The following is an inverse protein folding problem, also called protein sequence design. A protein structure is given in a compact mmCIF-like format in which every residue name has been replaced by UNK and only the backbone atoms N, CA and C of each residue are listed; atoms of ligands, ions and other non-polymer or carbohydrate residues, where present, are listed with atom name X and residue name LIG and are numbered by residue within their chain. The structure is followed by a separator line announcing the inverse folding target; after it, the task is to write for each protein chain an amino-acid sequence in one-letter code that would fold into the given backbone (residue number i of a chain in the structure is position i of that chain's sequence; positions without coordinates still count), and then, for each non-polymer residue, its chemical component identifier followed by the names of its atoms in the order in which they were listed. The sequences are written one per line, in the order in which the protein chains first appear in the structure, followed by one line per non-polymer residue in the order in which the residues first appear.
data_IF_208046537344
#
_entry.id   IF_208046537344
#
_cell.length_a   1.000
_cell.length_b   1.000
_cell.length_c   1.000
_cell.angle_alpha   90.00
_cell.angle_beta   90.00
_cell.angle_gamma   90.00
#
_symmetry.space_group_name_H-M   'P 1'
#
loop_
_entity.id
_entity.type
_entity.pdbx_description
1 polymer ?
#
# COMPACT_ATOMS: atom_id res chain seq x y z
N UNK A 1 67.05 16.43 -25.06
CA UNK A 1 66.93 17.23 -23.90
C UNK A 1 65.35 16.44 -24.05
N UNK A 2 65.01 15.37 -22.99
CA UNK A 2 63.89 15.53 -21.98
C UNK A 2 63.87 13.93 -21.61
N UNK A 3 64.42 14.52 -20.32
CA UNK A 3 64.92 13.69 -18.92
C UNK A 3 63.61 12.61 -19.00
N UNK A 4 63.23 11.46 -18.65
CA UNK A 4 62.56 10.79 -18.05
C UNK A 4 62.44 10.94 -16.16
N UNK A 5 61.48 11.22 -15.50
CA UNK A 5 61.28 11.04 -14.38
C UNK A 5 60.23 10.32 -13.78
N UNK A 6 60.04 8.73 -13.32
CA UNK A 6 59.70 8.11 -12.84
C UNK A 6 58.81 8.37 -11.70
N UNK A 7 56.98 8.61 -11.62
CA UNK A 7 56.63 9.27 -10.09
C UNK A 7 56.33 7.84 -9.54
N UNK A 8 56.75 8.43 -8.14
CA UNK A 8 56.41 7.94 -6.67
C UNK A 8 54.94 7.64 -6.67
N UNK A 9 55.45 6.26 -6.52
CA UNK A 9 53.69 5.61 -5.41
C UNK A 9 53.65 6.17 -4.51
N UNK A 10 52.21 6.62 -4.26
CA UNK A 10 51.37 7.34 -2.66
C UNK A 10 50.55 6.61 -2.86
N UNK A 11 50.42 5.67 -1.55
CA UNK A 11 49.63 4.73 -0.85
C UNK A 11 48.54 6.05 -0.66
N UNK A 12 47.53 5.50 -1.52
CA UNK A 12 46.24 6.37 -1.48
C UNK A 12 45.34 5.31 -0.10
N UNK A 13 44.97 6.00 0.92
CA UNK A 13 44.48 5.43 2.08
C UNK A 13 42.71 5.21 1.17
N UNK A 14 42.41 4.02 1.49
CA UNK A 14 41.13 3.74 0.80
C UNK A 14 40.44 4.11 2.36
N UNK A 15 40.07 5.14 2.71
CA UNK A 15 39.31 5.35 3.75
C UNK A 15 37.71 4.97 2.79
N UNK A 16 36.96 4.10 2.86
CA UNK A 16 35.80 4.02 2.69
C UNK A 16 34.97 5.25 2.59
N UNK A 17 34.45 6.18 1.73
CA UNK A 17 33.43 7.20 1.73
C UNK A 17 32.18 6.60 1.87
N UNK A 18 31.71 6.88 3.12
CA UNK A 18 30.15 6.37 3.33
C UNK A 18 29.29 6.25 2.11
N UNK A 19 28.55 4.99 1.88
CA UNK A 19 27.38 4.87 0.76
C UNK A 19 26.84 6.25 0.85
N UNK A 20 27.02 6.52 -0.20
CA UNK A 20 26.22 8.03 -0.72
C UNK A 20 24.60 7.54 -1.17
N UNK A 21 24.08 7.96 -0.25
CA UNK A 21 22.14 8.02 -0.80
C UNK A 21 22.11 8.82 -1.97
N UNK A 22 21.05 8.12 -2.84
CA UNK A 22 20.07 8.75 -3.25
C UNK A 22 18.83 9.45 -2.53
N UNK A 23 18.83 10.84 -3.30
CA UNK A 23 18.10 11.77 -2.36
C UNK A 23 16.21 11.50 -2.57
N UNK A 24 16.26 10.34 -2.50
CA UNK A 24 14.64 9.39 -1.91
C UNK A 24 14.67 8.80 -1.20
N UNK A 25 13.22 8.36 -0.49
CA UNK A 25 12.80 7.46 0.63
C UNK A 25 13.55 6.47 0.74
N UNK A 26 13.78 6.30 2.42
CA UNK A 26 14.34 4.83 2.60
C UNK A 26 12.88 4.26 2.85
N UNK A 27 12.63 3.15 1.56
CA UNK A 27 11.71 2.31 1.29
C UNK A 27 11.94 0.79 1.91
N UNK A 28 10.57 0.30 2.85
CA UNK A 28 10.84 -1.06 3.48
C UNK A 28 9.64 -1.28 2.53
N UNK A 29 10.28 -2.90 2.38
CA UNK A 29 8.71 -3.63 1.31
C UNK A 29 9.24 -5.25 2.17
N UNK A 30 7.34 -5.52 2.73
CA UNK A 30 7.33 -6.48 3.45
C UNK A 30 6.79 -7.07 3.04
N UNK A 31 6.76 -9.25 2.87
CA UNK A 31 6.15 -10.10 1.82
C UNK A 31 5.86 -11.19 2.40
N UNK A 32 4.26 -12.09 2.61
CA UNK A 32 4.10 -12.47 3.01
C UNK A 32 5.01 -13.83 2.62
N UNK A 33 5.62 -14.30 1.24
CA UNK A 33 6.27 -15.05 0.73
C UNK A 33 7.93 -14.52 0.89
N UNK A 34 8.56 -15.72 0.43
CA UNK A 34 9.99 -15.85 0.33
C UNK A 34 9.90 -15.43 -1.40
N UNK A 35 9.76 -15.40 -2.07
CA UNK A 35 9.88 -16.10 -3.47
C UNK A 35 8.99 -15.09 -4.55
N UNK A 36 8.02 -15.45 -4.57
CA UNK A 36 7.00 -14.41 -5.89
C UNK A 36 7.25 -13.34 -5.51
N UNK A 37 6.95 -12.32 -4.55
CA UNK A 37 6.75 -11.14 -4.43
C UNK A 37 8.18 -10.50 -4.30
N UNK A 38 9.14 -11.19 -3.36
CA UNK A 38 10.52 -10.50 -3.22
C UNK A 38 11.24 -10.35 -4.28
N UNK A 39 10.72 -11.62 -4.98
CA UNK A 39 12.03 -11.84 -7.05
C UNK A 39 11.52 -10.66 -7.52
N UNK A 40 9.76 -10.51 -7.74
CA UNK A 40 9.38 -9.60 -8.25
C UNK A 40 10.02 -7.92 -7.94
N UNK A 41 9.78 -7.34 -6.99
CA UNK A 41 10.52 -6.03 -6.38
C UNK A 41 12.01 -6.30 -6.88
N UNK A 42 12.44 -7.39 -6.23
CA UNK A 42 14.39 -7.46 -6.31
C UNK A 42 14.62 -6.82 -8.05
N UNK A 43 13.80 -7.78 -8.64
CA UNK A 43 13.71 -7.47 -10.40
C UNK A 43 13.65 -5.63 -10.57
N UNK A 44 12.57 -5.48 -10.11
CA UNK A 44 11.91 -4.06 -10.82
C UNK A 44 13.29 -3.15 -10.09
N UNK A 45 13.70 -3.39 -8.28
CA UNK A 45 14.39 -2.65 -8.00
C UNK A 45 15.84 -2.20 -8.97
N UNK A 46 16.52 -3.81 -9.50
CA UNK A 46 17.80 -4.20 -10.20
C UNK A 46 17.27 -3.14 -11.37
N UNK A 47 16.17 -3.68 -12.10
CA UNK A 47 16.02 -2.88 -14.21
C UNK A 47 15.61 -1.53 -13.48
N UNK A 48 15.23 -1.08 -12.67
CA UNK A 48 14.95 0.41 -12.53
C UNK A 48 15.95 1.49 -11.70
N UNK A 49 17.21 0.69 -11.65
CA UNK A 49 18.87 0.81 -10.79
C UNK A 49 18.45 2.02 -9.75
N UNK A 50 17.15 1.03 -8.74
CA UNK A 50 16.99 1.54 -7.36
C UNK A 50 18.03 0.98 -6.63
N UNK A 51 18.46 1.77 -5.75
CA UNK A 51 19.22 1.67 -4.18
C UNK A 51 19.06 1.15 -3.42
N UNK A 52 19.86 -0.33 -3.61
CA UNK A 52 19.61 -1.49 -2.25
C UNK A 52 19.81 -0.88 -1.12
N UNK A 53 20.52 0.38 -0.76
CA UNK A 53 20.45 0.98 0.28
C UNK A 53 19.14 2.00 0.40
N UNK A 54 18.41 2.60 -0.21
CA UNK A 54 17.02 2.83 -0.02
C UNK A 54 15.67 2.01 -0.67
N UNK A 55 16.09 0.65 -1.05
CA UNK A 55 14.64 0.23 -1.43
C UNK A 55 15.26 -1.31 -0.39
N UNK A 56 14.74 -1.45 1.06
CA UNK A 56 14.59 -2.95 1.57
C UNK A 56 13.92 -4.06 0.49
N UNK A 57 13.89 -4.92 1.02
CA UNK A 57 12.81 -5.96 0.39
C UNK A 57 13.03 -7.43 1.42
N UNK A 58 11.96 -7.88 2.19
CA UNK A 58 12.36 -8.82 2.77
C UNK A 58 10.84 -9.68 2.78
N UNK A 59 11.01 -10.97 2.82
CA UNK A 59 9.99 -11.98 2.74
C UNK A 59 9.81 -12.75 3.98
N UNK A 60 10.96 -12.97 4.88
CA UNK A 60 11.38 -14.09 5.80
C UNK A 60 10.77 -13.69 7.26
N UNK A 61 9.13 -13.41 7.05
CA UNK A 61 8.46 -12.97 8.13
C UNK A 61 7.36 -14.17 8.41
N UNK A 62 7.16 -15.07 7.70
CA UNK A 62 6.04 -16.03 7.55
C UNK A 62 4.66 -15.84 6.66
N UNK A 63 3.80 -16.45 6.72
CA UNK A 63 2.80 -16.77 5.64
C UNK A 63 1.78 -16.19 6.15
N UNK A 64 1.56 -15.40 6.62
CA UNK A 64 0.25 -14.74 7.56
C UNK A 64 0.40 -13.38 7.37
N UNK A 65 -0.52 -12.40 6.83
CA UNK A 65 -0.74 -11.21 6.80
C UNK A 65 -0.10 -10.43 8.27
N UNK A 66 -0.52 -10.96 9.32
CA UNK A 66 -0.19 -10.14 10.62
C UNK A 66 1.34 -10.37 10.84
N UNK A 67 1.62 -11.57 10.57
CA UNK A 67 3.43 -12.00 10.79
C UNK A 67 4.10 -10.76 9.75
N UNK A 68 3.75 -10.67 8.53
CA UNK A 68 3.99 -9.06 7.78
C UNK A 68 4.20 -7.88 8.22
N UNK A 69 2.91 -7.34 9.17
CA UNK A 69 2.73 -6.15 9.77
C UNK A 69 3.72 -6.04 11.16
N UNK A 70 3.43 -7.37 11.93
CA UNK A 70 4.37 -7.38 13.02
C UNK A 70 6.22 -6.94 12.66
N UNK A 71 6.64 -8.01 11.38
CA UNK A 71 7.67 -7.60 10.83
C UNK A 71 7.88 -6.63 10.31
N UNK A 72 7.37 -5.65 9.58
CA UNK A 72 7.63 -4.71 8.88
C UNK A 72 7.48 -3.53 10.42
N UNK A 73 6.42 -3.58 11.40
CA UNK A 73 7.00 -2.42 12.72
C UNK A 73 8.20 -2.94 13.50
N UNK A 74 8.55 -4.54 13.51
CA UNK A 74 9.72 -4.81 14.06
C UNK A 74 11.07 -4.07 13.52
N UNK A 75 11.02 -4.13 12.06
CA UNK A 75 12.30 -3.53 11.26
C UNK A 75 11.93 -1.57 11.21
N UNK A 76 11.02 -1.84 11.15
CA UNK A 76 10.95 0.36 11.44
C UNK A 76 11.12 0.67 12.08
N UNK A 77 10.72 0.40 13.76
CA UNK A 77 11.16 0.16 15.01
C UNK A 77 12.52 0.21 15.33
N UNK A 78 13.13 -0.84 15.21
CA UNK A 78 15.12 -0.73 14.87
C UNK A 78 15.66 0.00 14.08
N UNK A 79 15.22 0.38 12.86
CA UNK A 79 15.46 1.52 12.52
C UNK A 79 15.19 2.51 13.10
N UNK A 80 14.40 3.18 14.03
CA UNK A 80 14.05 3.95 14.81
C UNK A 80 15.48 4.42 15.72
N UNK A 81 15.53 3.17 16.28
CA UNK A 81 16.37 3.31 17.63
C UNK A 81 17.81 3.19 17.01
N UNK A 82 18.26 3.16 15.80
CA UNK A 82 19.65 3.43 15.30
C UNK A 82 19.66 4.74 15.33
N UNK A 83 21.07 4.89 15.87
CA UNK A 83 21.07 6.67 16.08
C UNK A 83 21.41 7.18 14.47
N UNK A 84 21.54 6.40 13.64
CA UNK A 84 22.13 6.94 11.95
C UNK A 84 20.80 7.47 11.65
N UNK A 85 20.39 8.27 11.57
CA UNK A 85 19.14 9.20 10.77
C UNK A 85 19.22 8.24 9.56
N UNK A 86 20.42 8.15 8.95
CA UNK A 86 20.13 8.00 7.59
C UNK A 86 19.37 6.50 7.72
N UNK A 87 18.93 5.85 8.30
CA UNK A 87 18.68 4.10 8.32
C UNK A 87 17.35 4.15 9.10
N UNK A 88 16.98 5.34 8.97
CA UNK A 88 15.57 5.72 9.24
C UNK A 88 14.44 5.33 8.27
N UNK A 89 13.32 4.21 7.93
CA UNK A 89 12.45 4.39 7.25
C UNK A 89 11.79 5.63 6.50
N UNK A 90 11.46 6.11 6.00
CA UNK A 90 10.55 6.85 5.84
C UNK A 90 9.19 6.43 5.33
N UNK A 91 8.87 5.18 5.14
CA UNK A 91 7.93 4.30 4.36
C UNK A 91 7.98 2.86 4.12
N UNK A 92 6.81 2.19 4.67
CA UNK A 92 7.17 0.44 4.98
C UNK A 92 5.84 0.11 3.97
N UNK A 93 5.97 -0.83 3.47
CA UNK A 93 5.02 -1.29 2.53
C UNK A 93 4.24 -2.64 2.81
N UNK A 94 3.42 -3.44 3.41
CA UNK A 94 3.03 -4.60 3.87
C UNK A 94 1.99 -5.16 2.49
N UNK A 95 2.80 -5.87 1.78
CA UNK A 95 2.11 -6.76 0.91
C UNK A 95 1.19 -8.13 1.17
N UNK A 96 0.38 -8.44 1.35
CA UNK A 96 -0.44 -8.70 2.36
C UNK A 96 -2.04 -9.45 1.20
N UNK A 97 -2.01 -10.56 1.26
CA UNK A 97 -3.28 -11.51 -0.05
C UNK A 97 -4.06 -11.65 0.82
N UNK A 98 -5.19 -11.42 0.21
CA UNK A 98 -6.59 -11.84 0.96
C UNK A 98 -6.72 -13.18 1.07
N UNK A 99 -6.38 -14.15 0.38
CA UNK A 99 -6.64 -15.15 -0.01
C UNK A 99 -7.40 -16.48 1.08
N UNK A 100 -7.37 -17.70 1.71
CA UNK A 100 -7.66 -17.90 2.87
C UNK A 100 -7.51 -17.42 4.24
N UNK A 101 -6.61 -16.36 4.19
CA UNK A 101 -5.86 -15.68 5.24
C UNK A 101 -7.19 -15.00 6.63
N UNK A 102 -7.80 -16.08 8.22
CA UNK A 102 -8.11 -15.69 8.53
C UNK A 102 -7.93 -13.68 9.29
N UNK A 103 -6.56 -13.87 9.60
CA UNK A 103 -6.05 -12.92 9.95
C UNK A 103 -5.67 -11.69 8.80
N UNK A 104 -6.15 -11.47 7.36
CA UNK A 104 -6.25 -10.45 7.14
C UNK A 104 -7.00 -9.22 7.47
N UNK A 105 -8.19 -9.15 7.60
CA UNK A 105 -8.59 -7.88 8.59
C UNK A 105 -7.47 -7.61 9.97
N UNK A 106 -6.99 -8.34 10.70
CA UNK A 106 -6.57 -8.28 11.38
C UNK A 106 -5.57 -7.46 11.28
N UNK A 107 -4.18 -7.55 10.33
CA UNK A 107 -3.16 -7.04 9.76
C UNK A 107 -3.75 -5.61 9.31
N UNK A 108 -4.62 -5.43 8.55
CA UNK A 108 -5.11 -3.90 8.36
C UNK A 108 -5.23 -3.56 9.51
N UNK A 109 -6.44 -4.11 10.15
CA UNK A 109 -6.32 -3.39 12.01
C UNK A 109 -5.18 -3.20 12.79
N UNK A 110 -3.74 -3.91 12.16
CA UNK A 110 -2.75 -3.05 13.32
C UNK A 110 -1.77 -2.24 12.68
N UNK A 111 -2.00 -2.53 10.74
CA UNK A 111 -1.07 -1.37 10.41
C UNK A 111 -1.96 0.16 11.04
N UNK A 112 -3.67 0.30 10.96
CA UNK A 112 -3.85 1.33 11.59
C UNK A 112 -3.76 1.43 12.75
N UNK A 113 -3.64 0.76 13.79
CA UNK A 113 -3.51 0.75 14.82
C UNK A 113 -2.02 1.99 15.25
N UNK A 114 -1.26 0.89 14.41
CA UNK A 114 0.26 1.74 14.59
C UNK A 114 0.22 3.12 14.19
N UNK A 115 -0.05 3.27 12.90
CA UNK A 115 0.29 4.68 12.74
C UNK A 115 -0.38 5.55 13.54
N UNK A 116 -1.89 5.74 13.72
CA UNK A 116 -2.26 5.94 15.27
C UNK A 116 -1.93 6.45 16.18
N UNK A 117 -0.85 5.53 16.64
CA UNK A 117 -0.04 5.69 17.62
C UNK A 117 1.00 5.94 17.48
N UNK A 118 1.82 5.78 16.42
CA UNK A 118 2.74 6.87 15.85
C UNK A 118 2.89 7.91 15.59
N UNK A 119 1.52 8.54 15.39
CA UNK A 119 1.15 9.87 14.51
C UNK A 119 2.39 9.97 13.68
N UNK A 120 2.14 9.05 12.73
CA UNK A 120 2.73 8.91 11.36
C UNK A 120 2.05 8.41 10.15
N UNK A 121 1.88 8.19 9.35
CA UNK A 121 1.57 7.20 8.01
C UNK A 121 2.47 6.46 7.43
N UNK A 122 3.40 5.39 8.44
CA UNK A 122 4.37 4.67 8.18
C UNK A 122 4.22 3.47 7.49
N UNK A 123 2.95 2.51 7.79
CA UNK A 123 3.07 1.50 7.44
C UNK A 123 1.75 1.27 6.13
N UNK A 124 2.14 1.04 5.42
CA UNK A 124 0.89 1.05 3.97
C UNK A 124 0.50 -0.54 3.52
N UNK A 125 -0.52 -0.73 3.98
CA UNK A 125 -0.97 -2.03 3.12
C UNK A 125 -0.91 -2.52 1.44
N UNK A 126 -0.42 -3.30 0.86
CA UNK A 126 -0.72 -3.45 -0.47
C UNK A 126 -1.42 -4.63 -0.63
N UNK A 127 -2.85 -4.22 -1.41
CA UNK A 127 -3.99 -5.80 -0.76
C UNK A 127 -3.86 -6.24 -2.35
N UNK A 128 -4.08 -7.95 -2.03
CA UNK A 128 -4.17 -8.49 -3.39
C UNK A 128 -5.54 -9.40 -3.24
N UNK A 129 -6.88 -9.23 -4.17
CA UNK A 129 -7.95 -10.01 -3.76
C UNK A 129 -7.57 -11.16 -5.41
N UNK A 130 -7.62 -12.69 -5.36
CA UNK A 130 -7.12 -13.33 -3.71
C UNK A 130 -5.68 -13.29 -3.49
N UNK A 131 -4.56 -12.95 -4.71
CA UNK A 131 -3.42 -13.21 -4.12
C UNK A 131 -2.56 -12.19 -5.38
N UNK A 132 -1.45 -11.82 -4.81
CA UNK A 132 -0.28 -11.73 -5.63
C UNK A 132 -0.37 -12.12 -7.15
N UNK A 133 -0.57 -12.79 -7.58
CA UNK A 133 -0.37 -13.93 -8.92
C UNK A 133 -1.27 -12.68 -9.58
N UNK A 134 -2.52 -12.38 -9.11
CA UNK A 134 -3.21 -11.77 -9.87
C UNK A 134 -2.85 -10.12 -10.67
N UNK A 135 -1.60 -9.69 -9.69
CA UNK A 135 -1.04 -8.68 -10.96
C UNK A 135 -0.09 -9.00 -11.73
N UNK A 136 0.24 -10.28 -11.61
CA UNK A 136 0.70 -11.11 -12.73
C UNK A 136 0.29 -11.22 -14.28
N UNK A 137 -1.18 -11.81 -13.65
CA UNK A 137 -2.31 -11.90 -14.76
C UNK A 137 -2.72 -10.69 -15.47
N UNK A 138 -2.83 -9.27 -14.76
CA UNK A 138 -2.95 -8.09 -15.00
C UNK A 138 -2.46 -7.56 -16.56
N UNK A 139 -1.03 -8.18 -16.29
CA UNK A 139 0.19 -7.70 -17.66
C UNK A 139 -0.46 -8.57 -18.66
N UNK A 140 -1.11 -10.01 -18.44
CA UNK A 140 -1.65 -10.49 -20.00
C UNK A 140 -2.70 -10.31 -19.99
N UNK A 141 -3.73 -10.62 -19.19
CA UNK A 141 -5.27 -10.19 -19.50
C UNK A 141 -5.88 -9.32 -18.47
N UNK A 142 -7.54 -9.00 -18.60
CA UNK A 142 -8.19 -8.31 -17.55
C UNK A 142 -9.07 -9.54 -17.51
N UNK A 143 -9.75 -9.56 -15.87
CA UNK A 143 -10.51 -10.41 -15.75
C UNK A 143 -10.93 -9.55 -14.56
N UNK A 144 -12.30 -9.75 -14.46
CA UNK A 144 -13.34 -9.37 -12.95
C UNK A 144 -14.03 -10.99 -12.43
N UNK A 145 -14.02 -11.84 -13.27
CA UNK A 145 -14.64 -13.01 -13.04
C UNK A 145 -14.17 -13.84 -11.62
N UNK A 146 -15.08 -13.91 -11.01
CA UNK A 146 -14.46 -14.34 -9.12
C UNK A 146 -13.61 -15.46 -9.49
N UNK A 147 -12.97 -15.82 -8.36
CA UNK A 147 -11.86 -16.64 -8.14
C UNK A 147 -12.74 -17.22 -6.50
N UNK A 148 -13.99 -17.99 -6.87
CA UNK A 148 -14.84 -19.04 -5.59
C UNK A 148 -14.12 -19.76 -5.28
N UNK A 149 -13.64 -19.86 -3.97
CA UNK A 149 -12.67 -21.17 -3.42
C UNK A 149 -14.05 -22.72 -3.99
N UNK A 150 -12.82 -23.58 -3.81
CA UNK A 150 -13.80 -24.79 -4.55
C UNK A 150 -13.15 -25.75 -3.34
N UNK A 151 -13.90 -26.90 -2.75
CA UNK A 151 -13.31 -28.07 -1.68
C UNK A 151 -12.01 -28.67 -2.44
N UNK A 152 -11.35 -28.58 -3.35
CA UNK A 152 -9.91 -28.56 -3.84
C UNK A 152 -8.74 -27.33 -4.08
N UNK A 153 -9.49 -26.01 -4.03
CA UNK A 153 -8.40 -25.10 -4.35
C UNK A 153 -8.70 -24.11 -3.74
N UNK A 154 -8.10 -23.31 -3.46
CA UNK A 154 -8.31 -22.25 -2.75
C UNK A 154 -8.79 -21.32 -3.98
N UNK A 155 -8.84 -19.59 -3.83
CA UNK A 155 -9.23 -18.56 -4.66
C UNK A 155 -7.96 -18.37 -5.14
N UNK A 156 -6.98 -17.95 -4.46
CA UNK A 156 -5.52 -17.90 -4.91
C UNK A 156 -4.95 -19.04 -6.09
N UNK A 157 -5.29 -20.17 -5.31
CA UNK A 157 -5.01 -21.82 -6.65
C UNK A 157 -5.89 -21.42 -7.86
N UNK A 158 -6.96 -20.99 -7.67
CA UNK A 158 -7.82 -20.43 -9.50
C UNK A 158 -7.07 -19.59 -9.55
N UNK A 159 -6.57 -18.79 -9.20
CA UNK A 159 -6.11 -17.33 -9.63
C UNK A 159 -4.64 -17.77 -10.31
N UNK A 160 -3.81 -18.73 -9.45
CA UNK A 160 -2.54 -19.26 -10.27
C UNK A 160 -3.04 -20.36 -11.47
N UNK A 161 -3.96 -21.16 -11.47
CA UNK A 161 -4.19 -21.85 -12.46
C UNK A 161 -4.64 -21.02 -14.08
N UNK A 162 -5.02 -19.73 -13.76
CA UNK A 162 -5.55 -18.76 -14.90
C UNK A 162 -4.29 -18.00 -15.66
N UNK A 163 -3.80 -17.55 -14.29
CA UNK A 163 -2.19 -17.13 -14.66
C UNK A 163 -1.06 -18.15 -15.47
N UNK A 164 -1.17 -19.81 -14.89
CA UNK A 164 -0.37 -20.72 -15.81
C UNK A 164 -1.13 -20.72 -17.34
N UNK A 165 -2.18 -20.49 -17.52
CA UNK A 165 -2.48 -20.72 -18.89
C UNK A 165 -2.45 -19.41 -19.90
N UNK A 166 -2.64 -18.37 -18.85
CA UNK A 166 -2.26 -17.11 -20.13
C UNK A 166 -0.54 -16.75 -20.22
N UNK A 167 -0.12 -17.57 -19.05
CA UNK A 167 1.79 -17.33 -18.92
C UNK A 167 1.61 -17.74 -20.59
N UNK A 168 1.51 -20.06 -20.33
CA UNK A 168 1.49 -19.96 -21.60
C UNK A 168 1.17 -19.78 -22.91
N UNK A 169 0.24 -18.93 -22.81
CA UNK A 169 -0.30 -18.66 -24.35
C UNK A 169 0.39 -17.23 -24.73
N UNK A 170 1.08 -16.34 -23.82
CA UNK A 170 1.27 -15.15 -23.87
C UNK A 170 2.88 -15.29 -24.06
N UNK A 171 3.54 -16.08 -23.09
CA UNK A 171 4.91 -16.14 -22.72
C UNK A 171 5.44 -17.68 -22.85
N UNK A 172 6.97 -17.41 -22.98
CA UNK A 172 7.92 -18.86 -23.12
C UNK A 172 7.65 -19.56 -21.55
N UNK A 173 7.51 -20.86 -21.96
CA UNK A 173 7.59 -21.58 -20.76
C UNK A 173 6.50 -21.45 -20.00
N UNK A 174 6.44 -21.91 -18.52
CA UNK A 174 5.48 -22.31 -17.94
C UNK A 174 5.70 -21.35 -16.26
N UNK A 175 5.12 -20.65 -15.84
CA UNK A 175 5.10 -19.92 -14.75
C UNK A 175 5.39 -20.51 -13.43
N UNK A 176 6.12 -20.80 -12.48
CA UNK A 176 5.95 -21.42 -11.54
C UNK A 176 6.69 -20.68 -10.18
N UNK A 177 6.23 -20.90 -8.93
CA UNK A 177 6.37 -19.76 -7.40
C UNK A 177 7.59 -20.10 -7.79
N UNK A 178 8.27 -18.75 -7.68
CA UNK A 178 10.21 -18.65 -7.64
C UNK A 178 10.85 -18.39 -9.25
N UNK A 179 9.51 -18.10 -10.25
CA UNK A 179 10.50 -17.72 -10.99
C UNK A 179 10.81 -16.35 -11.10
N UNK A 180 12.00 -16.61 -11.08
CA UNK A 180 12.86 -15.22 -11.10
C UNK A 180 12.74 -14.43 -12.66
N UNK A 181 13.31 -12.80 -12.96
CA UNK A 181 13.21 -11.78 -13.92
C UNK A 181 11.21 -11.55 -14.17
N UNK A 182 10.58 -12.00 -13.21
CA UNK A 182 9.65 -11.71 -14.03
C UNK A 182 8.84 -10.18 -14.27
N UNK A 183 9.36 -9.36 -13.59
CA UNK A 183 9.64 -8.18 -14.00
C UNK A 183 10.11 -7.30 -15.43
N UNK A 184 11.13 -8.32 -15.13
CA UNK A 184 12.03 -7.91 -16.22
C UNK A 184 11.77 -8.35 -17.68
N UNK A 185 10.79 -9.68 -17.56
CA UNK A 185 10.30 -9.72 -18.63
C UNK A 185 8.93 -9.27 -19.05
N UNK A 186 7.86 -8.62 -18.03
CA UNK A 186 6.99 -7.99 -18.42
C UNK A 186 7.30 -6.51 -19.10
N UNK A 187 8.21 -5.80 -18.38
CA UNK A 187 8.84 -4.73 -19.11
C UNK A 187 9.50 -5.04 -20.29
N UNK A 188 10.02 -6.10 -20.97
CA UNK A 188 10.51 -6.07 -22.29
C UNK A 188 9.64 -6.51 -23.45
N UNK A 189 8.29 -6.63 -22.98
CA UNK A 189 7.72 -7.35 -23.64
C UNK A 189 6.34 -5.81 -23.77
N UNK A 190 7.01 -4.86 -23.33
CA UNK A 190 6.06 -3.42 -23.06
C UNK A 190 4.73 -3.60 -22.65
N UNK A 191 4.45 -4.72 -21.23
CA UNK A 191 3.38 -5.08 -20.40
C UNK A 191 3.07 -4.01 -19.77
N UNK A 192 3.75 -3.53 -18.74
CA UNK A 192 3.50 -3.22 -17.48
C UNK A 192 2.57 -1.86 -17.42
N UNK A 193 2.26 -0.43 -18.85
CA UNK A 193 1.46 0.14 -18.94
C UNK A 193 -0.29 -0.76 -18.87
N UNK A 194 -0.04 -2.02 -19.11
CA UNK A 194 -1.17 -2.63 -19.48
C UNK A 194 -1.75 -3.33 -18.50
N UNK A 195 -0.99 -3.62 -17.23
CA UNK A 195 -1.27 -4.09 -16.15
C UNK A 195 -1.82 -3.20 -15.02
N UNK A 196 -1.05 -1.70 -15.91
CA UNK A 196 -1.26 -0.76 -14.58
C UNK A 196 -2.60 -0.13 -14.93
N UNK A 197 -3.34 -0.23 -15.88
CA UNK A 197 -4.59 0.09 -16.53
C UNK A 197 -5.51 -1.00 -16.33
N UNK A 198 -5.43 -1.97 -16.36
CA UNK A 198 -6.48 -3.66 -15.63
C UNK A 198 -5.92 -3.26 -14.31
N UNK A 199 -5.67 -3.22 -13.52
CA UNK A 199 -5.10 -3.06 -12.07
C UNK A 199 -6.24 -1.95 -11.85
N UNK A 200 -5.88 -1.09 -12.29
CA UNK A 200 -6.70 0.44 -11.53
C UNK A 200 -8.51 0.23 -12.29
N UNK A 201 -8.77 -0.06 -13.50
CA UNK A 201 -9.74 -0.80 -13.93
C UNK A 201 -10.82 -1.63 -12.84
N UNK A 202 -9.96 -2.50 -12.63
CA UNK A 202 -10.37 -3.76 -11.59
C UNK A 202 -10.62 -3.51 -10.27
N UNK A 203 -9.73 -2.46 -9.56
CA UNK A 203 -10.03 -1.67 -8.50
C UNK A 203 -11.45 -0.86 -8.39
N UNK A 204 -11.66 -0.04 -9.50
CA UNK A 204 -12.37 0.92 -9.70
C UNK A 204 -14.09 -0.06 -9.91
N UNK A 205 -14.18 -1.05 -10.31
CA UNK A 205 -15.21 -2.35 -10.39
C UNK A 205 -15.29 -2.81 -9.02
N UNK A 206 -14.35 -3.23 -8.57
CA UNK A 206 -14.49 -3.65 -7.10
C UNK A 206 -15.14 -2.53 -5.95
N UNK A 207 -14.66 -0.90 -6.32
CA UNK A 207 -15.07 -0.40 -5.18
C UNK A 207 -16.74 -0.06 -5.60
N UNK A 208 -16.99 -0.17 -7.07
CA UNK A 208 -18.36 0.03 -7.54
C UNK A 208 -19.25 -0.80 -6.89
N UNK A 209 -18.88 -2.09 -7.13
CA UNK A 209 -19.68 -3.47 -6.81
C UNK A 209 -19.46 -3.96 -5.11
N UNK A 210 -18.38 -3.68 -4.63
CA UNK A 210 -18.30 -3.87 -3.44
C UNK A 210 -17.58 -5.72 -3.03
N UNK A 211 -17.39 -6.32 -4.00
CA UNK A 211 -16.60 -7.14 -4.65
C UNK A 211 -15.04 -6.71 -4.96
N UNK A 212 -14.33 -7.26 -4.02
CA UNK A 212 -12.54 -6.86 -3.91
C UNK A 212 -12.17 -8.28 -4.79
N UNK A 213 -13.08 -9.39 -5.22
CA UNK A 213 -12.18 -10.36 -6.15
C UNK A 213 -12.63 -10.33 -7.15
N UNK A 214 -11.92 -10.87 -8.22
CA UNK A 214 -10.13 -9.92 -7.89
C UNK A 214 -9.62 -8.84 -8.11
N UNK A 215 -8.75 -8.37 -7.45
CA UNK A 215 -8.16 -6.77 -7.80
C UNK A 215 -6.91 -6.70 -7.33
N UNK A 216 -6.15 -6.20 -7.49
CA UNK A 216 -5.04 -5.38 -6.23
C UNK A 216 -4.41 -4.48 -6.65
N UNK A 217 -3.95 -3.61 -5.22
CA UNK A 217 -3.08 -2.59 -5.17
C UNK A 217 -1.61 -2.80 -5.60
N UNK A 218 -1.17 -3.75 -6.10
CA UNK A 218 0.30 -3.60 -6.52
C UNK A 218 0.84 -2.89 -7.63
N UNK A 219 0.34 -2.35 -7.66
CA UNK A 219 0.21 -1.20 -9.59
C UNK A 219 0.41 0.10 -8.83
N UNK A 220 -0.07 0.53 -7.00
CA UNK A 220 0.57 1.96 -6.59
C UNK A 220 1.65 1.39 -6.23
N UNK A 221 2.50 0.50 -5.85
CA UNK A 221 3.62 0.08 -4.96
C UNK A 221 4.54 0.46 -6.29
N UNK A 222 4.34 -0.25 -7.15
CA UNK A 222 4.61 -0.40 -8.82
C UNK A 222 5.20 1.25 -9.03
N UNK A 223 3.76 2.03 -9.23
CA UNK A 223 3.81 3.25 -9.75
C UNK A 223 5.04 4.19 -8.74
N UNK A 224 4.80 3.67 -7.50
CA UNK A 224 5.37 4.83 -6.43
C UNK A 224 7.31 4.46 -6.57
N UNK A 225 7.94 3.38 -6.77
CA UNK A 225 8.54 2.45 -6.83
C UNK A 225 9.56 3.47 -8.29
N UNK A 226 8.70 3.26 -9.36
CA UNK A 226 9.08 4.10 -10.88
C UNK A 226 9.58 5.58 -10.68
N UNK A 227 8.77 6.03 -9.82
CA UNK A 227 8.77 7.48 -9.64
C UNK A 227 9.44 8.16 -8.53
N UNK A 228 10.08 7.05 -7.63
CA UNK A 228 10.49 8.00 -6.42
C UNK A 228 11.90 8.41 -6.78
N UNK A 229 12.38 8.41 -7.78
CA UNK A 229 14.08 9.59 -8.25
C UNK A 229 12.77 11.14 -8.37
N UNK A 230 11.39 10.94 -9.25
CA UNK A 230 11.01 12.03 -9.12
C UNK A 230 10.97 13.10 -8.07
N UNK A 231 11.60 14.54 -8.15
CA UNK A 231 11.41 15.43 -7.16
C UNK A 231 10.48 16.42 -7.53
N UNK A 232 9.56 16.80 -6.66
CA UNK A 232 8.54 18.19 -6.77
C UNK A 232 7.80 18.09 -5.62
N UNK A 233 7.12 18.99 -6.05
CA UNK A 233 6.24 19.79 -4.90
C UNK A 233 6.28 19.02 -3.10
N UNK A 234 6.16 19.90 -2.06
CA UNK A 234 6.44 19.06 -1.05
C UNK A 234 5.10 18.79 -0.62
N UNK A 235 3.68 17.88 -1.08
CA UNK A 235 2.48 17.73 -0.51
C UNK A 235 2.48 17.53 0.98
N UNK A 236 3.24 17.62 1.69
CA UNK A 236 3.32 17.04 3.22
C UNK A 236 2.43 17.99 3.92
N UNK A 237 2.82 19.36 3.48
CA UNK A 237 2.15 20.59 4.47
C UNK A 237 0.19 20.32 4.25
N UNK A 238 -0.35 19.97 2.97
CA UNK A 238 -2.07 19.21 3.20
C UNK A 238 -1.91 17.69 3.38
N UNK A 239 -0.82 17.10 3.60
CA UNK A 239 -1.49 15.36 3.96
C UNK A 239 -1.41 15.09 5.22
N UNK A 240 -0.09 16.05 5.81
CA UNK A 240 -0.25 16.13 7.40
C UNK A 240 -1.31 16.32 8.45
N UNK A 241 -1.99 17.37 7.78
CA UNK A 241 -3.15 17.91 8.66
C UNK A 241 -4.10 16.88 8.62
N UNK A 242 -4.47 16.36 6.87
CA UNK A 242 -5.46 15.56 7.24
C UNK A 242 -5.49 14.48 7.70
N UNK A 243 -4.17 13.57 7.86
CA UNK A 243 -3.39 12.39 8.90
C UNK A 243 -3.97 12.66 10.21
N UNK A 244 -3.51 14.00 10.58
CA UNK A 244 -4.05 14.00 12.17
C UNK A 244 -5.91 14.28 12.14
N UNK A 245 -6.06 14.87 10.87
CA UNK A 245 -7.67 14.65 11.63
C UNK A 245 -8.13 13.57 11.36
N UNK A 246 -7.48 12.22 10.69
CA UNK A 246 -8.28 11.12 10.25
C UNK A 246 -7.64 10.41 11.94
N UNK A 247 -6.90 10.20 12.36
CA UNK A 247 -6.76 9.82 13.75
C UNK A 247 -7.91 10.42 14.93
N UNK A 248 -7.88 11.98 14.87
CA UNK A 248 -9.00 12.43 15.38
C UNK A 248 -10.39 11.76 15.32
N UNK A 249 -10.55 11.61 13.96
CA UNK A 249 -11.87 10.80 13.89
C UNK A 249 -12.14 9.22 15.04
N UNK A 250 -10.90 8.65 13.80
CA UNK A 250 -10.91 7.33 14.60
C UNK A 250 -10.77 6.93 16.25
N UNK A 251 -10.04 8.17 16.76
CA UNK A 251 -10.19 7.79 18.33
C UNK A 251 -11.30 8.15 18.60
N UNK A 252 -12.48 9.17 18.45
CA UNK A 252 -13.92 9.78 18.57
C UNK A 252 -14.83 8.75 18.58
N UNK A 253 -14.48 7.86 17.24
CA UNK A 253 -15.80 6.45 16.32
C UNK A 253 -16.56 5.52 17.84
N UNK A 254 -15.47 5.19 18.65
CA UNK A 254 -15.19 3.67 19.37
C UNK A 254 -15.92 4.53 20.53
N UNK A 255 -15.88 5.92 20.94
CA UNK A 255 -16.05 6.75 22.46
C UNK A 255 -17.87 6.54 22.21
N UNK A 256 -18.28 5.79 23.81
CA UNK A 256 -19.71 5.86 24.40
C UNK A 256 -19.99 7.41 24.22
N UNK A 257 -20.71 8.31 24.01
CA UNK A 257 -21.68 9.90 24.86
C UNK A 257 -22.48 9.76 24.11
N UNK A 258 -23.38 10.80 24.63
CA UNK A 258 -24.77 10.70 24.52
C UNK A 258 -25.30 11.14 22.87
N UNK A 259 -26.27 10.64 22.72
CA UNK A 259 -26.54 10.47 21.26
C UNK A 259 -26.76 11.23 20.43
N UNK A 260 -27.23 13.08 21.05
CA UNK A 260 -27.22 13.84 20.39
C UNK A 260 -25.70 14.56 19.83
N UNK A 261 -25.01 14.67 20.87
CA UNK A 261 -23.69 14.94 21.07
C UNK A 261 -22.71 14.02 20.43
N UNK A 262 -22.66 12.37 19.98
CA UNK A 262 -22.14 11.59 19.18
C UNK A 262 -22.32 12.16 18.02
N UNK A 263 -23.53 11.93 17.59
CA UNK A 263 -24.03 12.14 15.93
C UNK A 263 -23.76 13.38 15.81
N UNK A 264 -23.64 14.99 16.61
CA UNK A 264 -23.34 15.90 15.98
C UNK A 264 -21.89 15.87 15.97
N UNK A 265 -21.61 15.17 16.42
CA UNK A 265 -19.58 15.42 16.50
C UNK A 265 -19.05 14.62 15.00
N UNK A 266 -19.65 12.84 14.66
CA UNK A 266 -19.97 12.43 13.35
C UNK A 266 -20.67 13.45 12.28
N UNK A 267 -21.09 13.96 12.31
CA UNK A 267 -21.32 14.89 11.27
C UNK A 267 -20.29 16.46 11.22
N UNK A 268 -19.99 16.59 12.18
CA UNK A 268 -18.80 17.60 12.26
C UNK A 268 -17.60 17.36 11.65
N UNK A 269 -17.11 16.13 11.24
CA UNK A 269 -15.88 15.53 10.85
C UNK A 269 -16.40 14.74 9.47
N UNK A 270 -17.61 14.05 9.08
CA UNK A 270 -18.03 14.39 7.73
C UNK A 270 -17.93 15.41 7.62
N UNK A 271 -18.62 16.70 7.80
CA UNK A 271 -18.68 18.00 7.09
C UNK A 271 -16.80 18.74 6.71
N UNK A 272 -16.09 18.35 7.83
CA UNK A 272 -14.55 18.67 7.46
C UNK A 272 -13.94 18.01 6.18
N UNK A 273 -13.91 16.39 6.11
CA UNK A 273 -13.86 15.46 5.29
C UNK A 273 -14.53 16.07 3.79
N UNK A 274 -15.65 16.39 4.00
CA UNK A 274 -16.33 16.89 2.49
C UNK A 274 -15.87 18.47 2.15
N UNK A 275 -15.93 19.03 3.22
CA UNK A 275 -16.07 20.65 2.74
C UNK A 275 -14.39 20.92 3.19
N UNK A 276 -13.60 21.08 3.68
CA UNK A 276 -11.98 21.32 3.91
C UNK A 276 -11.34 19.79 2.84
N UNK A 277 -11.73 19.02 3.97
CA UNK A 277 -10.16 17.94 2.76
C UNK A 277 -10.49 17.38 1.81
N UNK A 278 -11.26 17.17 1.40
CA UNK A 278 -11.85 16.34 0.01
C UNK A 278 -11.27 17.14 -1.10
N UNK A 279 -11.49 18.88 -1.12
CA UNK A 279 -11.77 20.06 -1.91
C UNK A 279 -10.01 19.83 -2.40
N UNK A 280 -9.31 19.96 -0.84
CA UNK A 280 -7.73 19.88 -1.65
C UNK A 280 -7.14 18.83 -1.76
N UNK A 281 -7.40 17.67 -1.99
CA UNK A 281 -6.72 16.76 -2.43
C UNK A 281 -7.17 16.79 -3.81
N UNK A 282 -8.46 17.12 -3.87
CA UNK A 282 -9.01 17.43 -5.48
C UNK A 282 -8.43 18.26 -5.85
N UNK A 283 -8.28 19.24 -5.25
CA UNK A 283 -7.16 20.79 -6.26
C UNK A 283 -5.80 20.09 -6.47
N UNK A 284 -5.47 19.20 -5.49
CA UNK A 284 -3.75 18.93 -6.16
C UNK A 284 -3.74 17.87 -7.12
N UNK A 285 -4.57 16.93 -7.29
CA UNK A 285 -5.07 16.23 -7.86
C UNK A 285 -5.52 16.83 -9.64
N UNK A 286 -6.19 17.61 -9.71
CA UNK A 286 -6.13 18.69 -10.54
C UNK A 286 -5.12 19.17 -11.50
N UNK A 287 -4.25 19.55 -10.57
CA UNK A 287 -2.90 19.92 -10.92
C UNK A 287 -1.76 18.95 -11.18
N UNK A 288 -2.39 18.01 -11.20
CA UNK A 288 -1.49 16.90 -11.09
C UNK A 288 0.15 16.57 -12.12
N UNK A 289 0.07 17.66 -13.31
CA UNK A 289 0.92 17.76 -14.04
C UNK A 289 2.31 18.45 -13.38
N UNK A 290 1.95 19.27 -12.35
CA UNK A 290 3.24 19.62 -11.23
C UNK A 290 3.27 18.68 -10.20
N UNK A 291 2.49 17.92 -10.33
CA UNK A 291 3.59 16.93 -8.92
C UNK A 291 4.41 15.58 -9.76
N UNK A 292 5.22 14.92 -9.05
CA UNK A 292 5.49 13.73 -9.32
C UNK A 292 4.49 12.63 -9.02
N UNK A 293 4.55 11.59 -9.70
CA UNK A 293 3.42 10.50 -9.70
C UNK A 293 3.62 9.85 -7.96
N UNK A 294 4.96 10.30 -7.45
CA UNK A 294 4.79 9.86 -6.10
C UNK A 294 3.79 10.61 -5.51
N UNK A 295 4.21 11.89 -5.51
CA UNK A 295 3.15 12.73 -4.67
C UNK A 295 1.56 12.65 -5.14
N UNK A 296 1.54 12.09 -6.75
CA UNK A 296 -0.23 11.90 -6.98
C UNK A 296 -0.78 10.51 -6.00
N UNK A 297 0.23 9.26 -6.50
CA UNK A 297 0.19 8.16 -5.32
C UNK A 297 0.01 8.46 -3.92
N UNK A 298 0.73 9.46 -3.01
CA UNK A 298 0.35 9.61 -1.46
C UNK A 298 -1.34 10.39 -1.49
N UNK A 299 -1.36 11.44 -2.93
CA UNK A 299 -2.69 11.97 -2.57
C UNK A 299 -3.84 11.06 -2.70
N UNK A 300 -4.06 9.89 -4.14
CA UNK A 300 -4.51 9.45 -4.01
C UNK A 300 -5.27 8.25 -3.14
N UNK A 301 -4.30 8.03 -2.22
CA UNK A 301 -4.34 6.76 -1.36
C UNK A 301 -4.79 7.51 -0.25
N UNK A 302 -4.58 9.03 0.62
CA UNK A 302 -5.10 9.49 1.55
C UNK A 302 -6.25 9.75 1.30
N UNK A 303 -6.90 10.21 -0.04
CA UNK A 303 -8.50 10.50 -0.74
C UNK A 303 -9.12 8.87 -0.37
N UNK A 304 -8.35 7.76 -0.79
CA UNK A 304 -8.81 6.91 -0.51
C UNK A 304 -8.90 6.04 0.96
N UNK A 305 -8.24 6.77 1.73
CA UNK A 305 -8.34 6.46 3.03
C UNK A 305 -9.61 7.64 3.69
N UNK A 306 -9.38 8.78 3.27
CA UNK A 306 -10.23 9.28 3.67
C UNK A 306 -11.86 9.21 3.55
N UNK A 307 -12.49 7.96 2.20
CA UNK A 307 -13.26 7.89 1.98
C UNK A 307 -14.02 6.80 2.59
N UNK A 308 -12.74 5.59 3.24
CA UNK A 308 -13.19 4.70 3.74
C UNK A 308 -13.48 5.10 5.47
N UNK A 309 -12.78 6.41 5.70
CA UNK A 309 -13.28 7.29 6.81
C UNK A 309 -14.84 7.65 6.93
N UNK A 310 -15.03 7.73 5.62
CA UNK A 310 -16.33 8.81 5.27
C UNK A 310 -17.55 7.68 5.68
N UNK A 311 -17.21 6.34 4.94
CA UNK A 311 -18.03 5.52 5.33
C UNK A 311 -18.34 4.46 6.42
N UNK A 312 -17.03 4.78 7.73
CA UNK A 312 -17.39 4.68 8.65
C UNK A 312 -18.27 5.53 9.66
N UNK A 313 -18.15 6.82 9.30
CA UNK A 313 -18.30 7.83 10.06
C UNK A 313 -19.84 7.57 9.71
N UNK A 314 -20.52 7.38 8.32
CA UNK A 314 -21.85 7.34 8.25
C UNK A 314 -22.37 5.93 8.81
N UNK A 315 -22.13 4.86 8.53
CA UNK A 315 -22.24 3.83 9.23
C UNK A 315 -22.46 3.60 10.70
N UNK A 316 -21.63 4.51 11.42
CA UNK A 316 -21.60 5.00 13.14
C UNK A 316 -22.12 5.98 13.37
N UNK A 317 -22.81 6.65 12.47
CA UNK A 317 -24.15 7.54 12.09
C UNK A 317 -25.80 6.73 12.23
N UNK A 318 -25.47 5.96 11.47
CA UNK A 318 -27.01 5.21 11.26
C UNK A 318 -27.04 4.33 12.16
N UNK A 319 -25.91 3.45 13.07
CA UNK A 319 -26.61 2.59 13.73
C UNK A 319 -26.78 3.30 15.32
N UNK A 320 -26.34 4.85 15.41
CA UNK A 320 -27.30 5.55 16.57
C UNK A 320 -28.16 6.11 16.28
N UNK A 321 -28.21 6.10 15.33
CA UNK A 321 -30.38 6.49 14.70
C UNK A 321 -30.85 4.90 15.07
N UNK A 322 -30.21 3.71 14.28
CA UNK A 322 -31.30 2.72 14.73
C UNK A 322 -31.18 2.34 16.25
N UNK A 323 -30.20 2.51 16.87
CA UNK A 323 -30.38 2.67 18.22
C UNK A 323 -31.33 3.37 19.44
N UNK A 324 -31.71 4.66 18.49
CA UNK A 324 -32.40 6.01 19.15
C UNK A 324 -33.74 5.18 18.49
N UNK A 325 -34.05 5.12 17.66
CA UNK A 325 -35.55 4.46 17.09
C UNK A 325 -35.74 2.94 18.31
N UNK A 326 -35.21 2.19 18.32
CA UNK A 326 -35.40 0.94 19.24
C UNK A 326 -35.60 1.43 20.72
N UNK A 327 -35.15 2.53 21.14
CA UNK A 327 -34.90 3.20 22.17
C UNK A 327 -36.38 4.07 22.58
N UNK A 328 -36.97 3.97 21.70
CA UNK A 328 -38.25 5.15 21.31
C UNK A 328 -39.20 4.23 21.41
N UNK A 329 -39.28 3.38 20.63
CA UNK A 329 -40.43 2.17 20.64
C UNK A 329 -40.26 1.24 21.91
N UNK A 330 -39.17 0.73 22.11
CA UNK A 330 -39.08 0.17 23.58
C UNK A 330 -40.36 1.09 24.65
N UNK A 331 -39.75 2.43 24.85
CA UNK A 331 -40.72 3.05 25.67
C UNK A 331 -42.06 3.49 25.41
N UNK A 332 -42.41 2.96 23.92
CA UNK A 332 -43.87 3.75 23.84
C UNK A 332 -44.34 1.94 24.15
N UNK A 333 -44.04 0.97 24.21
CA UNK A 333 -44.59 -0.26 24.40
C UNK A 333 -44.70 -0.36 26.07
N UNK A 334 -43.57 0.26 26.97
CA UNK A 334 -43.79 0.21 27.99
C UNK A 334 -44.56 0.86 28.53
N UNK A 335 -45.23 1.83 28.18
CA UNK A 335 -46.28 2.81 28.14
C UNK A 335 -47.42 2.87 28.13
N UNK A 336 -47.68 1.64 27.19
CA UNK A 336 -48.83 1.14 26.91
C UNK A 336 -49.29 -0.19 27.54
#
# INVERSE_FOLDING_TARGET
MIEVIQSRRKNINLARNGVRRDPFDLILIVTEGEKTEPLYFKDLRSKEKLSSTNVEITGDCGSDPVSVVKHAIKLYEESVAEKNQSKLFDIAFCIVDRDKHPNFYPALQMIDEYNKKSNKMILIPIKSYPSFEYWYLCHLTYTRAPFVETQRKSSGDLCYDLLQQHWKEKLEGSYGKGKDKVYSIFDGKKLLDTAMIHAERALKDADSTAENNPSTEAHFLVSYLLNVKEVGLQVKSVLDPIFEFSITVERYLPINDNFEKKLGKLQSFLDSINKEYEPQLATLLSNSNKLTKVNIFRIKFMRQYLNELQNRLILGMEEILDEQINEEEQKKCANS
#
